data_IF_539959100285
#
_entry.id   IF_539959100285
#
_cell.length_a   1.000
_cell.length_b   1.000
_cell.length_c   1.000
_cell.angle_alpha   90.00
_cell.angle_beta   90.00
_cell.angle_gamma   90.00
#
_symmetry.space_group_name_H-M   'P 1'
#
loop_
_entity.id
_entity.type
_entity.pdbx_description
1 polymer ?
#
# COMPACT_ATOMS: atom_id res chain seq x y z
N UNK A 1 9.48 -1.94 1.95
CA UNK A 1 8.47 -1.83 0.67
C UNK A 1 7.58 -2.91 1.09
N UNK A 2 8.71 -4.06 -0.02
CA UNK A 2 8.18 -5.16 0.09
C UNK A 2 7.17 -5.57 0.61
N UNK A 3 6.96 -5.60 2.22
CA UNK A 3 5.93 -5.84 3.34
C UNK A 3 5.01 -5.40 3.12
N UNK A 4 4.76 -3.95 2.25
CA UNK A 4 3.12 -3.35 2.22
C UNK A 4 2.94 -3.72 1.10
N UNK A 5 3.40 -3.92 -0.14
CA UNK A 5 3.43 -4.63 -1.42
C UNK A 5 2.48 -5.96 -1.52
N UNK A 6 3.31 -6.57 -0.07
CA UNK A 6 2.73 -7.79 -0.44
C UNK A 6 1.31 -7.87 0.36
N UNK A 7 1.01 -7.52 1.51
CA UNK A 7 0.10 -6.75 1.89
C UNK A 7 -0.85 -6.39 1.04
N UNK A 8 -1.19 -5.68 -0.04
CA UNK A 8 -2.10 -4.99 -0.88
C UNK A 8 -2.10 -6.12 -1.79
N UNK A 9 -1.11 -6.85 -2.54
CA UNK A 9 -1.33 -7.86 -3.02
C UNK A 9 -2.41 -8.89 -2.28
N UNK A 10 -2.20 -9.19 -1.16
CA UNK A 10 -2.88 -10.37 -0.44
C UNK A 10 -4.29 -9.62 -0.25
N UNK A 11 -4.56 -8.32 0.24
CA UNK A 11 -5.92 -7.83 -0.13
C UNK A 11 -6.56 -7.28 -1.22
N UNK A 12 -5.77 -7.53 -2.26
CA UNK A 12 -6.42 -6.87 -3.82
C UNK A 12 -6.44 -8.08 -4.43
N UNK A 13 -5.66 -9.26 -4.71
CA UNK A 13 -5.85 -10.16 -5.93
C UNK A 13 -5.68 -11.45 -4.94
N UNK A 14 -5.32 -11.83 -3.65
CA UNK A 14 -5.21 -13.39 -2.86
C UNK A 14 -6.87 -13.05 -1.69
N UNK A 15 -7.44 -12.13 -2.05
CA UNK A 15 -8.53 -12.31 -0.99
C UNK A 15 -9.39 -12.98 -1.04
N UNK A 16 -9.23 -14.06 -1.88
CA UNK A 16 -10.00 -15.29 -2.30
C UNK A 16 -9.43 -16.26 -2.79
N UNK A 17 -9.76 -17.90 -2.62
CA UNK A 17 -9.28 -18.88 -2.60
C UNK A 17 -8.85 -19.53 -4.19
N UNK A 18 -7.71 -19.69 -4.22
CA UNK A 18 -7.56 -19.59 -5.73
C UNK A 18 -6.77 -21.21 -5.45
N UNK A 19 -7.02 -22.26 -6.42
CA UNK A 19 -7.62 -24.04 -5.98
C UNK A 19 -6.20 -23.87 -7.28
N UNK A 20 -5.79 -23.25 -8.39
CA UNK A 20 -4.87 -23.68 -9.26
C UNK A 20 -3.65 -22.84 -8.96
N UNK A 21 -2.34 -23.11 -9.62
CA UNK A 21 -1.44 -22.13 -8.73
C UNK A 21 -0.90 -21.24 -10.06
N UNK A 22 -1.21 -22.04 -11.31
CA UNK A 22 -0.80 -21.13 -12.72
C UNK A 22 -1.72 -20.36 -12.59
N UNK A 23 -3.22 -20.61 -11.98
CA UNK A 23 -3.99 -19.15 -12.11
C UNK A 23 -3.29 -18.16 -10.91
N UNK A 24 -2.81 -18.41 -9.68
CA UNK A 24 -2.82 -17.64 -9.03
C UNK A 24 -1.30 -16.66 -9.27
N UNK A 25 -0.25 -17.72 -10.27
CA UNK A 25 1.08 -16.66 -10.88
C UNK A 25 0.35 -16.03 -11.77
N UNK A 26 -1.07 -16.10 -12.83
CA UNK A 26 -1.45 -15.12 -14.26
C UNK A 26 -1.63 -13.80 -13.33
N UNK A 27 -2.39 -14.21 -11.95
CA UNK A 27 -3.13 -13.20 -11.24
C UNK A 27 -1.95 -12.37 -10.64
N UNK A 28 -1.54 -12.63 -10.06
CA UNK A 28 0.21 -12.10 -9.62
C UNK A 28 0.55 -11.21 -10.24
N UNK A 29 1.06 -11.65 -11.90
CA UNK A 29 1.84 -11.01 -12.85
C UNK A 29 0.73 -9.58 -13.59
N UNK A 30 -0.42 -10.08 -13.62
CA UNK A 30 -1.11 -9.13 -14.17
C UNK A 30 -1.58 -7.43 -13.09
N UNK A 31 -1.56 -7.85 -11.80
CA UNK A 31 -1.79 -7.20 -10.52
C UNK A 31 -0.52 -6.50 -10.95
N UNK A 32 0.86 -7.36 -10.69
CA UNK A 32 2.62 -6.74 -10.31
C UNK A 32 2.47 -5.93 -11.24
N UNK A 33 1.80 -5.87 -12.89
CA UNK A 33 2.24 -4.94 -14.37
C UNK A 33 1.31 -3.95 -14.16
N UNK A 34 0.05 -4.02 -13.45
CA UNK A 34 -0.64 -2.75 -12.77
C UNK A 34 -0.36 -1.65 -11.98
N UNK A 35 0.03 -2.73 -10.98
CA UNK A 35 0.58 -1.87 -10.06
C UNK A 35 2.33 -0.93 -10.34
N UNK A 36 2.83 -1.42 -11.27
CA UNK A 36 4.39 -1.16 -11.74
C UNK A 36 3.77 0.24 -12.61
N UNK A 37 3.20 -0.01 -13.83
CA UNK A 37 2.36 1.15 -14.56
C UNK A 37 1.78 2.23 -13.81
N UNK A 38 1.41 2.02 -12.68
CA UNK A 38 0.65 2.94 -11.48
C UNK A 38 1.88 4.16 -11.22
N UNK A 39 3.26 3.71 -11.23
CA UNK A 39 4.40 4.26 -10.76
C UNK A 39 4.12 5.16 -9.39
N UNK A 40 3.75 4.79 -8.49
CA UNK A 40 3.28 5.01 -7.44
C UNK A 40 4.13 5.41 -6.28
N UNK A 41 4.91 6.85 -6.53
CA UNK A 41 5.67 6.77 -5.76
C UNK A 41 5.44 7.09 -4.61
N UNK A 42 5.72 6.06 -3.46
CA UNK A 42 5.58 6.36 -1.81
C UNK A 42 6.53 7.07 -1.14
N UNK A 43 5.79 8.47 -1.27
CA UNK A 43 7.08 9.41 -0.65
C UNK A 43 7.04 9.54 0.76
N UNK A 44 8.54 8.75 1.05
CA UNK A 44 8.51 8.46 2.95
C UNK A 44 9.27 9.52 3.70
N UNK A 45 9.71 10.59 2.33
CA UNK A 45 10.16 11.59 3.39
C UNK A 45 8.75 13.07 3.84
N UNK A 46 8.82 13.35 4.85
CA UNK A 46 7.33 14.55 4.95
C UNK A 46 8.38 15.21 6.50
N UNK A 47 7.93 16.53 6.05
CA UNK A 47 8.24 17.89 6.87
C UNK A 47 7.24 17.26 8.10
N UNK A 48 7.96 17.74 9.16
CA UNK A 48 7.15 17.58 10.72
C UNK A 48 6.17 18.95 10.54
N UNK A 49 5.74 19.40 9.39
CA UNK A 49 4.94 20.49 9.40
C UNK A 49 3.92 19.37 8.73
N UNK A 50 4.43 18.79 7.71
CA UNK A 50 3.23 17.92 6.88
C UNK A 50 3.09 17.42 7.89
N UNK A 51 3.65 16.19 8.70
CA UNK A 51 3.11 15.49 9.88
C UNK A 51 1.95 15.77 10.23
N UNK A 52 2.08 17.45 11.07
CA UNK A 52 0.62 17.69 11.74
C UNK A 52 -0.38 17.78 11.04
N UNK A 53 -0.18 17.82 10.08
CA UNK A 53 -1.39 17.92 9.03
C UNK A 53 -2.05 16.59 8.95
N UNK A 54 -1.03 15.75 8.25
CA UNK A 54 -1.64 14.19 8.41
C UNK A 54 -2.13 13.82 9.10
N UNK A 55 -1.74 13.79 10.33
CA UNK A 55 -1.80 12.76 11.73
C UNK A 55 -2.13 13.98 12.54
N UNK A 56 -2.66 14.90 12.24
CA UNK A 56 -3.78 15.71 13.28
C UNK A 56 -4.77 15.46 14.49
N UNK A 57 -5.00 14.71 14.14
CA UNK A 57 -5.38 12.97 15.39
C UNK A 57 -4.88 13.09 16.28
N UNK A 58 -3.47 12.73 16.12
CA UNK A 58 -1.75 11.86 16.77
C UNK A 58 -1.53 13.07 17.82
N UNK A 59 -1.57 14.57 17.15
CA UNK A 59 -1.22 15.12 17.43
C UNK A 59 -1.66 16.10 19.07
N UNK A 60 -1.86 16.30 20.46
CA UNK A 60 -2.55 17.16 21.24
C UNK A 60 -2.59 18.32 21.13
N UNK A 61 -4.14 18.86 20.83
CA UNK A 61 -4.25 20.32 20.42
C UNK A 61 -3.78 20.91 21.74
N UNK A 62 -2.27 21.72 21.77
CA UNK A 62 -1.95 22.61 22.78
C UNK A 62 -3.06 23.62 23.24
N UNK A 63 -3.90 23.34 23.88
CA UNK A 63 -4.97 24.54 24.25
C UNK A 63 -3.95 25.03 24.49
N UNK A 64 -4.02 26.89 24.73
CA UNK A 64 -3.31 28.32 25.47
C UNK A 64 -4.29 28.54 26.43
#
# INVERSE_FOLDING_TARGET
MAEIELNVLTGQCLNRRIDDIEVVRKEVLAWQEFRNNKNAKVDWQFTAEDARIKLSRLYPTLES
#
